data_IF_649047868563
#
_entry.id   IF_649047868563
#
_cell.length_a   1.000
_cell.length_b   1.000
_cell.length_c   1.000
_cell.angle_alpha   90.00
_cell.angle_beta   90.00
_cell.angle_gamma   90.00
#
_symmetry.space_group_name_H-M   'P 1'
#
loop_
_entity.id
_entity.type
_entity.pdbx_description
1 polymer ?
#
# COMPACT_ATOMS: atom_id res chain seq x y z
N UNK A 1 -21.63 -22.89 -10.47
CA UNK A 1 -21.21 -21.83 -10.81
C UNK A 1 -20.36 -20.97 -9.81
N UNK A 2 -18.81 -20.44 -10.28
CA UNK A 2 -17.67 -19.80 -9.28
C UNK A 2 -18.47 -18.45 -9.21
N UNK A 3 -19.02 -17.78 -7.67
CA UNK A 3 -19.28 -16.28 -8.11
C UNK A 3 -18.56 -15.61 -7.36
N UNK A 4 -17.39 -15.15 -8.51
CA UNK A 4 -16.02 -13.95 -8.40
C UNK A 4 -16.44 -13.00 -7.12
N UNK A 5 -17.86 -12.65 -6.92
CA UNK A 5 -18.29 -11.11 -6.54
C UNK A 5 -18.38 -12.00 -5.01
N UNK A 6 -18.84 -12.86 -4.72
CA UNK A 6 -19.17 -13.32 -3.42
C UNK A 6 -17.74 -13.08 -2.72
N UNK A 7 -16.44 -13.92 -3.58
CA UNK A 7 -14.98 -14.12 -3.34
C UNK A 7 -15.02 -12.27 -2.99
N UNK A 8 -15.00 -11.92 -3.42
CA UNK A 8 -14.73 -10.17 -3.66
C UNK A 8 -15.32 -9.74 -2.34
N UNK A 9 -16.63 -9.53 -2.03
CA UNK A 9 -16.50 -9.66 -0.87
C UNK A 9 -15.98 -10.11 0.47
N UNK A 10 -15.81 -10.98 0.54
CA UNK A 10 -15.05 -12.32 0.95
C UNK A 10 -13.60 -11.64 1.48
N UNK A 11 -13.00 -11.30 0.49
CA UNK A 11 -12.07 -10.73 -0.01
C UNK A 11 -11.67 -8.80 1.08
N UNK A 12 -12.81 -8.21 0.88
CA UNK A 12 -12.94 -6.96 1.09
C UNK A 12 -13.32 -7.10 2.75
N UNK A 13 -14.14 -7.85 3.22
CA UNK A 13 -13.82 -7.89 4.57
C UNK A 13 -12.83 -8.63 5.45
N UNK A 14 -11.90 -9.85 4.68
CA UNK A 14 -10.79 -10.14 5.41
C UNK A 14 -9.56 -8.84 5.63
N UNK A 15 -9.86 -7.90 4.43
CA UNK A 15 -8.72 -6.69 4.42
C UNK A 15 -9.12 -5.50 5.48
N UNK A 16 -10.68 -5.42 5.75
CA UNK A 16 -11.16 -4.69 6.70
C UNK A 16 -10.92 -5.12 7.85
N UNK A 17 -10.87 -6.73 8.47
CA UNK A 17 -10.72 -7.01 9.48
C UNK A 17 -9.17 -6.70 9.75
N UNK A 18 -8.29 -7.07 8.96
CA UNK A 18 -6.46 -6.66 9.27
C UNK A 18 -6.41 -5.19 9.53
N UNK A 19 -7.33 -4.16 8.65
CA UNK A 19 -7.21 -2.92 8.99
C UNK A 19 -7.73 -2.57 10.68
N UNK A 20 -8.99 -2.93 10.87
CA UNK A 20 -9.81 -2.75 12.39
C UNK A 20 -8.29 -3.37 13.06
N UNK A 21 -8.33 -4.75 12.98
CA UNK A 21 -6.76 -5.22 13.85
C UNK A 21 -5.30 -4.31 13.96
N UNK A 22 -4.83 -3.71 12.91
CA UNK A 22 -4.07 -2.55 13.24
C UNK A 22 -4.18 -1.36 13.88
N UNK A 23 -5.29 -0.94 13.81
CA UNK A 23 -5.52 0.00 14.57
C UNK A 23 -6.27 -0.41 16.30
N UNK A 24 -6.11 -1.54 16.62
CA UNK A 24 -5.87 -1.77 17.94
C UNK A 24 -5.06 -1.63 18.53
N UNK A 25 -3.43 -1.59 17.91
CA UNK A 25 -2.03 -1.41 18.13
C UNK A 25 -1.55 -0.53 17.84
N UNK A 26 -1.83 0.05 17.16
CA UNK A 26 -1.32 1.49 16.32
C UNK A 26 -2.19 2.84 15.92
N UNK A 27 -1.76 3.66 16.23
CA UNK A 27 -1.84 5.05 15.88
C UNK A 27 -2.53 5.06 14.47
N UNK A 28 -3.64 5.80 13.92
CA UNK A 28 -4.42 5.83 12.62
C UNK A 28 -2.89 5.65 11.38
N UNK A 29 -2.20 6.94 11.62
CA UNK A 29 -1.01 7.71 10.99
C UNK A 29 0.19 6.20 10.95
N UNK A 30 0.00 6.18 12.03
CA UNK A 30 1.23 4.74 12.21
C UNK A 30 0.80 3.61 11.50
N UNK A 31 -0.39 3.10 11.60
CA UNK A 31 -0.91 1.96 11.02
C UNK A 31 -1.11 2.08 9.09
N UNK A 32 -1.35 2.87 8.78
CA UNK A 32 -1.19 3.16 7.59
C UNK A 32 -0.16 3.25 7.03
N UNK A 33 0.85 3.75 7.51
CA UNK A 33 2.39 4.08 7.44
C UNK A 33 3.15 2.26 7.25
N UNK A 34 2.73 1.54 8.31
CA UNK A 34 3.03 0.03 8.54
C UNK A 34 2.85 -0.55 6.99
N UNK A 35 1.63 -0.72 6.65
CA UNK A 35 1.01 -1.04 5.71
C UNK A 35 1.35 -0.57 4.22
N UNK A 36 1.32 1.13 4.25
CA UNK A 36 2.14 1.25 2.65
C UNK A 36 3.53 0.82 2.76
N UNK A 37 4.73 1.41 4.06
CA UNK A 37 5.80 0.26 3.85
C UNK A 37 5.72 -1.23 3.03
N UNK A 38 4.98 -1.66 4.27
CA UNK A 38 5.45 -3.36 4.40
C UNK A 38 5.00 -3.90 2.54
N UNK A 39 4.13 -2.39 1.94
CA UNK A 39 3.59 -2.71 0.67
C UNK A 39 4.65 -3.19 -0.63
N UNK A 40 5.56 -2.09 -0.25
CA UNK A 40 6.64 -1.94 -0.79
C UNK A 40 7.56 -2.95 -1.42
N UNK A 41 7.97 -3.87 -0.60
CA UNK A 41 8.80 -4.82 -0.31
C UNK A 41 8.35 -6.31 -1.33
N UNK A 42 7.27 -6.34 -1.99
CA UNK A 42 6.88 -7.28 -2.55
C UNK A 42 7.31 -8.27 -2.26
N UNK A 43 6.94 -10.00 -3.03
CA UNK A 43 6.97 -11.08 -2.03
C UNK A 43 7.94 -10.96 -1.09
N UNK A 44 9.25 -10.67 -1.29
CA UNK A 44 10.42 -10.85 -1.50
C UNK A 44 11.22 -10.16 0.25
N UNK A 45 10.66 -8.79 0.21
CA UNK A 45 11.10 -7.88 1.36
C UNK A 45 9.75 -7.17 2.18
N UNK A 46 9.05 -7.82 2.47
CA UNK A 46 8.01 -7.62 3.05
C UNK A 46 7.92 -6.98 4.85
N UNK A 47 9.10 -8.25 4.77
CA UNK A 47 8.67 -7.56 6.50
C UNK A 47 9.83 -6.80 6.48
N UNK A 48 11.24 -6.68 5.57
CA UNK A 48 12.05 -5.83 5.66
C UNK A 48 11.78 -4.71 5.63
N UNK A 49 10.64 -4.15 4.65
CA UNK A 49 9.98 -2.89 4.71
C UNK A 49 9.25 -2.31 6.08
N UNK A 50 8.26 -3.44 6.20
CA UNK A 50 8.15 -3.63 8.02
C UNK A 50 8.86 -2.88 8.96
N UNK A 51 9.72 -3.67 9.51
CA UNK A 51 11.09 -3.71 10.19
C UNK A 51 11.40 -2.44 10.09
N UNK A 52 11.89 -1.69 8.81
CA UNK A 52 12.40 -0.29 8.50
C UNK A 52 11.35 0.95 8.98
N UNK A 53 9.60 0.50 8.79
CA UNK A 53 8.79 1.46 9.06
C UNK A 53 8.84 1.23 10.74
N UNK A 54 8.87 -0.32 11.44
CA UNK A 54 8.90 0.04 13.08
C UNK A 54 10.61 0.84 13.32
N UNK A 55 11.56 0.25 13.29
CA UNK A 55 12.45 1.31 13.60
C UNK A 55 12.71 2.79 13.17
N UNK A 56 12.01 3.16 12.16
CA UNK A 56 11.53 4.68 11.89
C UNK A 56 10.24 4.71 11.52
N UNK A 57 9.68 5.49 12.66
CA UNK A 57 8.48 5.79 13.43
C UNK A 57 7.36 6.54 12.12
N UNK A 58 6.53 6.54 11.78
CA UNK A 58 6.02 7.90 11.16
C UNK A 58 6.27 9.31 11.65
N UNK A 59 5.92 9.31 13.08
CA UNK A 59 6.26 10.22 14.27
C UNK A 59 7.24 10.66 14.13
N UNK A 60 8.13 9.98 13.31
CA UNK A 60 9.98 10.37 13.70
C UNK A 60 9.72 10.80 11.52
N UNK A 61 9.31 10.60 11.15
CA UNK A 61 9.11 10.96 9.66
C UNK A 61 8.60 12.03 9.43
N UNK A 62 7.47 12.13 10.23
CA UNK A 62 6.90 14.11 10.75
C UNK A 62 7.85 15.07 10.80
N UNK A 63 9.04 14.99 11.87
CA UNK A 63 9.69 15.79 12.06
C UNK A 63 10.63 16.27 11.25
N UNK A 64 11.11 15.20 10.02
CA UNK A 64 12.44 15.41 9.11
C UNK A 64 11.76 16.25 8.05
N UNK A 65 10.47 16.45 7.92
CA UNK A 65 9.71 17.51 6.84
C UNK A 65 10.08 17.36 5.31
N UNK A 66 11.65 17.46 5.12
CA UNK A 66 12.24 17.50 3.13
C UNK A 66 12.13 15.93 3.22
N UNK A 67 11.91 15.83 1.67
CA UNK A 67 11.74 14.69 0.95
C UNK A 67 13.28 13.89 0.97
N UNK A 68 14.21 14.93 0.95
CA UNK A 68 15.90 14.61 0.97
C UNK A 68 16.35 14.11 2.49
N UNK A 69 15.72 14.45 3.48
CA UNK A 69 15.90 14.41 4.93
C UNK A 69 15.24 12.87 5.04
N UNK A 70 14.21 12.81 4.72
CA UNK A 70 13.01 11.24 4.88
C UNK A 70 14.22 10.24 4.20
N UNK A 71 14.67 10.54 3.07
CA UNK A 71 15.13 9.58 2.29
C UNK A 71 16.50 8.99 2.77
N UNK A 72 17.48 10.02 3.17
CA UNK A 72 18.43 9.82 3.77
C UNK A 72 17.86 9.02 5.23
N UNK A 73 17.31 9.34 6.06
CA UNK A 73 16.82 8.63 7.03
C UNK A 73 16.51 7.19 7.06
N UNK A 74 15.60 7.36 6.01
CA UNK A 74 15.35 5.48 5.23
C UNK A 74 16.40 4.57 5.24
N UNK A 75 17.24 5.35 4.16
CA UNK A 75 18.51 4.46 3.83
C UNK A 75 19.67 4.00 4.84
N UNK A 76 19.84 5.26 5.46
CA UNK A 76 20.41 5.13 6.76
C UNK A 76 19.97 3.90 7.55
N UNK A 77 18.81 4.10 8.29
CA UNK A 77 18.11 2.94 9.29
C UNK A 77 18.42 1.67 7.99
N UNK A 78 18.05 1.57 6.43
CA UNK A 78 18.30 0.30 5.84
C UNK A 78 19.30 0.01 5.80
N UNK A 79 20.64 0.42 6.01
CA UNK A 79 21.85 0.26 6.23
C UNK A 79 22.53 0.00 4.61
N UNK A 80 21.71 0.84 3.62
CA UNK A 80 21.83 1.99 2.77
C UNK A 80 23.19 2.89 2.48
N UNK A 81 23.36 3.71 3.11
CA UNK A 81 24.34 4.54 3.93
C UNK A 81 24.91 4.48 4.95
N UNK A 82 26.11 5.29 5.46
CA UNK A 82 26.73 5.73 6.81
C UNK A 82 26.53 7.21 6.52
N UNK A 83 26.13 8.21 5.75
CA UNK A 83 25.85 9.39 5.44
C UNK A 83 24.75 9.59 6.59
N UNK A 84 25.04 11.02 7.78
CA UNK A 84 24.56 11.41 8.54
C UNK A 84 24.68 12.68 8.50
N UNK A 85 25.32 13.48 7.40
CA UNK A 85 24.99 15.27 7.32
C UNK A 85 23.62 15.29 7.54
N UNK A 86 23.43 16.55 7.82
CA UNK A 86 22.14 16.98 7.60
C UNK A 86 20.77 16.57 8.30
N UNK A 87 21.08 15.23 9.31
CA UNK A 87 20.10 14.28 9.81
C UNK A 87 19.64 14.87 11.17
N UNK A 88 18.84 15.49 11.53
CA UNK A 88 18.76 15.88 12.98
C UNK A 88 19.72 15.14 14.05
N UNK A 89 19.78 16.16 14.88
CA UNK A 89 21.12 15.33 15.87
C UNK A 89 20.67 14.73 16.86
N UNK A 90 19.14 14.69 17.24
CA UNK A 90 18.47 13.51 17.99
C UNK A 90 18.39 12.36 17.58
N UNK A 91 18.62 12.62 16.49
CA UNK A 91 18.01 11.25 15.61
C UNK A 91 19.22 9.55 15.99
N UNK A 92 17.85 8.41 16.35
CA UNK A 92 18.88 7.37 17.01
C UNK A 92 19.78 6.68 15.81
N UNK A 93 21.19 7.02 15.44
CA UNK A 93 21.50 6.18 14.86
C UNK A 93 22.52 4.69 14.87
N UNK A 94 21.87 4.60 16.51
CA UNK A 94 21.75 3.06 16.67
C UNK A 94 20.84 2.05 16.01
N UNK A 95 19.58 2.91 15.71
CA UNK A 95 19.07 1.43 15.61
C UNK A 95 18.92 1.19 14.23
N UNK A 96 19.21 -0.18 13.46
CA UNK A 96 20.13 0.29 12.04
C UNK A 96 19.82 -1.50 11.52
N UNK A 97 19.14 -1.67 10.58
CA UNK A 97 19.27 -2.82 9.64
C UNK A 97 20.72 -3.24 8.87
N UNK A 98 20.78 -4.81 8.79
CA UNK A 98 21.82 -5.03 8.27
C UNK A 98 21.61 -4.97 7.13
N UNK A 99 22.59 -4.51 6.10
CA UNK A 99 22.25 -4.73 4.42
C UNK A 99 21.95 -5.84 3.86
N UNK A 100 22.68 -6.95 4.30
CA UNK A 100 22.49 -8.59 3.79
C UNK A 100 21.21 -9.21 4.10
N UNK A 101 20.00 -7.97 5.02
CA UNK A 101 18.67 -8.53 5.46
C UNK A 101 17.93 -8.75 4.14
N UNK A 102 18.42 -7.65 3.15
CA UNK A 102 17.35 -7.08 1.64
C UNK A 102 17.66 -8.16 0.74
N UNK A 103 17.00 -8.50 -0.07
CA UNK A 103 17.08 -9.64 -0.71
C UNK A 103 16.90 -9.03 -2.24
N UNK A 104 18.21 -8.82 -3.09
CA UNK A 104 17.67 -8.87 -4.34
C UNK A 104 17.74 -9.77 -5.71
N UNK A 105 18.08 -10.61 -5.08
CA UNK A 105 18.17 -11.92 -6.26
C UNK A 105 16.25 -12.33 -7.19
N UNK A 106 16.34 -12.03 -8.12
CA UNK A 106 14.91 -12.16 -8.84
C UNK A 106 14.47 -10.80 -8.69
N UNK A 107 14.89 -10.06 -8.47
CA UNK A 107 13.87 -8.45 -8.74
C UNK A 107 14.87 -7.94 -9.17
N UNK A 108 13.80 -7.31 -10.23
CA UNK A 108 14.15 -6.24 -11.72
C UNK A 108 14.70 -4.93 -10.66
N UNK A 109 15.91 -4.35 -11.08
CA UNK A 109 16.66 -3.33 -10.84
C UNK A 109 15.62 -2.10 -10.39
N UNK A 110 14.10 -1.25 -10.93
CA UNK A 110 13.57 -0.91 -10.44
C UNK A 110 12.63 -0.91 -9.66
N UNK A 111 13.37 -2.22 -8.89
CA UNK A 111 11.89 -2.46 -7.69
C UNK A 111 12.89 -2.88 -6.62
N UNK A 112 14.34 -2.08 -6.46
CA UNK A 112 15.62 -2.64 -6.03
C UNK A 112 15.19 -1.81 -4.25
N UNK A 113 15.28 -1.87 -3.04
CA UNK A 113 14.96 -1.48 -2.31
C UNK A 113 15.23 -0.45 -1.56
N UNK A 114 16.44 0.22 -1.97
CA UNK A 114 16.67 1.95 -2.12
C UNK A 114 16.38 2.36 -3.08
N UNK A 115 15.90 2.26 -4.25
CA UNK A 115 15.04 2.60 -5.28
C UNK A 115 13.25 2.86 -4.82
N UNK A 116 12.73 2.32 -3.81
CA UNK A 116 11.52 2.21 -3.37
C UNK A 116 11.72 2.82 -1.97
N UNK A 117 12.45 3.05 -1.22
CA UNK A 117 12.71 4.11 -0.43
C UNK A 117 12.66 5.80 -0.87
N UNK A 118 13.98 5.71 -2.11
CA UNK A 118 13.23 7.22 -2.35
C UNK A 118 12.33 7.46 -3.09
N UNK A 119 11.37 6.50 -3.65
CA UNK A 119 10.37 6.49 -4.64
C UNK A 119 9.28 7.08 -3.53
N UNK A 120 9.01 6.23 -2.00
CA UNK A 120 8.12 6.72 -1.10
C UNK A 120 8.00 7.77 -0.58
N UNK A 121 9.51 8.28 -0.64
CA UNK A 121 9.90 9.83 0.12
C UNK A 121 9.14 10.85 -0.30
N UNK A 122 8.62 10.87 -1.41
CA UNK A 122 7.93 12.06 -1.58
C UNK A 122 6.59 11.79 -1.61
N UNK A 123 6.02 10.54 -1.12
CA UNK A 123 4.99 10.78 -0.26
C UNK A 123 4.85 10.89 1.00
N UNK A 124 5.79 10.62 1.44
CA UNK A 124 5.69 10.76 2.97
C UNK A 124 6.08 12.23 3.27
N UNK A 125 7.18 13.26 2.31
CA UNK A 125 6.88 14.74 2.58
C UNK A 125 5.56 15.10 2.84
N UNK A 126 4.68 15.09 1.62
CA UNK A 126 3.74 15.95 1.31
C UNK A 126 2.59 15.63 2.87
N UNK A 127 3.12 14.40 3.46
CA UNK A 127 2.21 13.87 4.64
C UNK A 127 2.75 14.20 5.84
N UNK A 128 3.91 15.24 5.71
CA UNK A 128 4.76 15.22 7.48
C UNK A 128 3.76 16.14 8.02
N UNK A 129 3.40 17.36 7.33
CA UNK A 129 2.20 18.34 7.94
C UNK A 129 1.10 17.75 8.71
N UNK A 130 -0.27 17.66 7.04
CA UNK A 130 -1.34 16.51 7.84
C UNK A 130 -1.88 15.48 8.55
N UNK A 131 -0.77 14.67 8.25
CA UNK A 131 -0.96 13.53 8.54
C UNK A 131 -1.47 12.23 7.38
N UNK A 132 -0.85 10.62 7.19
CA UNK A 132 -1.03 10.67 6.30
C UNK A 132 -2.69 10.04 6.32
N UNK A 133 -3.09 9.78 6.45
CA UNK A 133 -4.71 9.41 6.58
C UNK A 133 -5.15 10.91 6.49
N UNK A 134 -5.35 11.93 7.20
CA UNK A 134 -5.78 13.47 6.53
C UNK A 134 -5.68 13.72 5.15
N UNK A 135 -4.33 13.15 4.64
CA UNK A 135 -3.65 13.41 3.47
C UNK A 135 -4.75 12.31 2.67
N UNK A 136 -4.99 10.88 2.55
CA UNK A 136 -5.96 10.44 1.68
C UNK A 136 -7.29 10.44 1.98
N UNK A 137 -7.92 10.73 2.95
CA UNK A 137 -9.20 11.75 3.00
C UNK A 137 -9.06 12.51 2.59
N UNK A 138 -9.28 13.79 2.44
CA UNK A 138 -9.31 14.89 1.94
C UNK A 138 -8.95 14.71 0.14
N UNK A 139 -8.10 13.66 -0.37
CA UNK A 139 -8.50 13.42 -1.60
C UNK A 139 -9.66 12.50 -1.76
N UNK A 140 -9.82 11.27 -1.27
CA UNK A 140 -10.81 11.03 -1.11
C UNK A 140 -12.05 11.85 -1.29
N UNK A 141 -12.47 12.73 -0.26
CA UNK A 141 -13.77 13.17 -0.14
C UNK A 141 -14.19 14.19 -1.69
N UNK A 142 -12.49 14.34 -2.10
CA UNK A 142 -12.77 15.66 -3.00
C UNK A 142 -13.13 14.94 -4.35
N UNK A 143 -13.11 13.32 -4.63
CA UNK A 143 -13.54 12.78 -5.41
C UNK A 143 -15.12 11.89 -5.45
N UNK A 144 -15.60 12.49 -3.92
CA UNK A 144 -16.84 11.63 -3.38
C UNK A 144 -17.77 11.58 -5.01
N UNK A 145 -18.11 12.75 -5.70
CA UNK A 145 -18.94 12.83 -7.03
C UNK A 145 -18.23 12.54 -8.48
N UNK A 146 -16.97 11.89 -7.89
CA UNK A 146 -16.90 11.44 -9.80
C UNK A 146 -16.89 9.94 -9.94
N UNK A 147 -17.71 10.35 -11.43
CA UNK A 147 -18.41 8.86 -11.65
C UNK A 147 -17.10 8.03 -12.68
N UNK A 148 -15.79 8.92 -12.58
CA UNK A 148 -14.81 8.59 -13.43
C UNK A 148 -13.79 7.25 -12.50
N UNK A 149 -14.27 5.73 -12.16
CA UNK A 149 -13.15 5.33 -11.29
C UNK A 149 -11.83 5.49 -11.41
N UNK A 150 -11.26 5.31 -13.30
CA UNK A 150 -9.65 5.54 -13.02
C UNK A 150 -8.75 6.80 -12.95
N UNK A 151 -9.89 7.82 -13.44
CA UNK A 151 -9.75 9.64 -12.86
C UNK A 151 -9.58 10.06 -11.62
N UNK A 152 -10.52 9.03 -10.58
CA UNK A 152 -10.61 9.24 -9.15
C UNK A 152 -9.64 8.86 -9.18
N UNK A 153 -8.61 7.21 -8.59
CA UNK A 153 -7.61 6.42 -8.41
C UNK A 153 -6.72 7.50 -8.86
N UNK A 154 -6.72 7.79 -9.94
CA UNK A 154 -5.48 9.07 -10.37
C UNK A 154 -5.25 9.92 -9.79
N UNK A 155 -6.03 11.03 -9.22
CA UNK A 155 -6.57 11.94 -8.27
C UNK A 155 -5.61 12.06 -7.42
N UNK A 156 -6.50 10.99 -6.48
CA UNK A 156 -5.80 10.50 -5.59
C UNK A 156 -4.89 10.28 -5.10
N UNK A 157 -4.10 9.34 -6.06
CA UNK A 157 -2.88 8.86 -6.34
C UNK A 157 -2.02 9.74 -6.57
N UNK A 158 -1.82 11.38 -6.42
CA UNK A 158 -1.05 12.03 -7.43
C UNK A 158 0.23 12.51 -6.82
N UNK A 159 0.93 11.61 -6.40
CA UNK A 159 2.35 11.77 -5.87
C UNK A 159 2.97 11.20 -6.72
N UNK A 160 4.63 11.65 -6.09
CA UNK A 160 5.84 11.16 -7.29
C UNK A 160 6.47 10.01 -6.83
N UNK A 161 7.33 9.30 -7.66
CA UNK A 161 8.22 8.42 -7.39
C UNK A 161 7.31 6.83 -7.78
N UNK A 162 6.31 6.96 -7.50
CA UNK A 162 5.50 5.21 -7.72
C UNK A 162 4.50 4.86 -8.54
N UNK A 163 4.67 4.25 -10.06
CA UNK A 163 4.35 3.98 -11.00
C UNK A 163 2.63 3.77 -10.47
N UNK A 164 2.31 3.88 -11.52
CA UNK A 164 0.56 3.85 -11.42
C UNK A 164 -0.02 2.77 -11.40
N UNK A 165 0.52 1.56 -11.81
CA UNK A 165 0.17 -0.13 -11.69
C UNK A 165 0.33 -0.42 -9.95
N UNK A 166 1.14 0.44 -9.35
CA UNK A 166 1.57 0.43 -8.25
C UNK A 166 0.84 1.05 -7.32
N UNK A 167 0.16 2.38 -8.05
CA UNK A 167 -0.80 3.21 -6.98
C UNK A 167 -2.04 2.80 -7.48
N UNK A 168 -2.49 2.49 -8.16
CA UNK A 168 -3.90 1.30 -8.31
C UNK A 168 -3.54 -0.20 -6.95
N UNK A 169 -2.40 -0.73 -7.21
CA UNK A 169 -2.74 -1.90 -6.00
C UNK A 169 -2.47 -1.32 -5.10
N UNK A 170 -1.93 -0.44 -4.73
CA UNK A 170 -1.74 0.71 -3.07
C UNK A 170 -2.81 0.77 -2.77
N UNK A 171 -3.67 1.60 -3.54
CA UNK A 171 -5.19 2.25 -3.25
C UNK A 171 -6.04 0.58 -2.85
N UNK A 172 -6.03 -0.07 -3.87
CA UNK A 172 -7.37 -0.99 -3.85
C UNK A 172 -6.70 -1.90 -2.54
N UNK A 173 -5.20 -2.48 -2.19
CA UNK A 173 -5.26 -3.23 -1.33
C UNK A 173 -5.41 -2.79 0.02
N UNK A 174 -4.72 -1.72 0.46
CA UNK A 174 -4.80 -0.61 1.56
C UNK A 174 -4.81 0.85 1.80
N UNK A 175 -4.94 1.64 1.06
CA UNK A 175 -5.64 3.04 1.61
C UNK A 175 -7.27 2.77 1.20
N UNK A 176 -7.87 1.88 0.55
CA UNK A 176 -9.69 1.79 0.24
C UNK A 176 -9.78 1.11 1.33
N UNK A 177 -9.32 -0.28 1.62
CA UNK A 177 -10.10 -0.62 3.05
C UNK A 177 -9.83 -0.07 4.03
N UNK A 178 -8.41 0.96 4.41
CA UNK A 178 -8.64 0.90 5.28
C UNK A 178 -9.03 2.55 5.81
N UNK A 179 -9.53 3.15 4.61
CA UNK A 179 -10.49 4.40 4.78
C UNK A 179 -12.04 3.91 5.32
N UNK A 180 -12.58 2.63 4.34
CA UNK A 180 -13.52 1.99 4.89
C UNK A 180 -13.55 1.68 6.36
N UNK A 181 -12.33 1.56 6.82
CA UNK A 181 -12.58 0.84 8.64
C UNK A 181 -12.59 2.22 9.20
N UNK A 182 -11.75 3.17 8.45
CA UNK A 182 -11.59 4.21 9.50
C UNK A 182 -12.49 5.75 9.52
N UNK A 183 -12.61 5.85 8.13
CA UNK A 183 -13.95 6.89 7.99
C UNK A 183 -15.48 6.95 9.03
N UNK A 184 -16.42 7.57 9.15
CA UNK A 184 -17.48 7.32 9.44
C UNK A 184 -18.28 7.94 8.23
N UNK A 185 -17.49 8.59 7.77
CA UNK A 185 -18.51 9.67 6.25
C UNK A 185 -19.56 8.48 5.55
N UNK A 186 -20.57 8.75 5.29
CA UNK A 186 -21.63 8.07 4.39
C UNK A 186 -21.21 8.52 3.09
N UNK A 187 -20.72 9.18 2.74
CA UNK A 187 -20.43 9.72 0.88
C UNK A 187 -19.10 8.91 0.69
N UNK A 188 -18.00 8.96 1.58
CA UNK A 188 -16.90 8.40 1.80
C UNK A 188 -16.92 6.57 1.55
N UNK A 189 -17.89 6.31 2.74
CA UNK A 189 -18.37 4.57 2.28
C UNK A 189 -18.79 4.76 0.70
N UNK A 190 -19.67 5.45 0.70
CA UNK A 190 -20.34 4.93 -0.45
C UNK A 190 -19.74 5.37 -1.88
N UNK A 191 -18.61 5.97 -2.07
CA UNK A 191 -17.17 5.88 -3.16
C UNK A 191 -16.10 4.99 -3.50
N UNK A 192 -15.99 4.41 -2.12
CA UNK A 192 -15.03 3.56 -1.94
C UNK A 192 -15.63 2.36 -2.60
N UNK A 193 -16.97 1.81 -1.81
CA UNK A 193 -17.91 0.94 -2.30
C UNK A 193 -17.92 0.64 -3.69
N UNK A 194 -18.21 2.18 -4.65
CA UNK A 194 -18.38 2.44 -5.44
C UNK A 194 -17.24 2.08 -6.68
N UNK A 195 -15.89 2.56 -5.96
CA UNK A 195 -14.51 2.33 -6.74
C UNK A 195 -14.25 0.50 -6.56
N UNK A 196 -14.28 -0.16 -5.48
CA UNK A 196 -14.11 -1.49 -5.64
C UNK A 196 -15.63 -2.52 -6.47
N UNK A 197 -16.66 -2.00 -6.91
CA UNK A 197 -17.22 -2.46 -7.70
C UNK A 197 -17.31 -2.33 -9.23
N UNK A 198 -16.61 -0.68 -9.18
CA UNK A 198 -16.64 -0.38 -10.78
C UNK A 198 -15.32 0.01 -11.22
N UNK A 199 -14.10 0.08 -10.38
CA UNK A 199 -12.64 -0.05 -11.38
C UNK A 199 -12.52 -1.58 -11.86
N UNK A 200 -11.57 -1.05 -13.05
CA UNK A 200 -11.53 -2.40 -13.78
C UNK A 200 -10.65 -3.21 -13.68
N UNK A 201 -10.08 -4.19 -13.85
CA UNK A 201 -9.30 -5.27 -12.97
C UNK A 201 -7.78 -5.01 -13.24
N UNK A 202 -7.38 -4.87 -12.57
CA UNK A 202 -6.01 -5.24 -12.27
C UNK A 202 -4.91 -5.88 -13.65
N UNK A 203 -3.82 -5.10 -13.49
CA UNK A 203 -3.21 -5.74 -14.78
C UNK A 203 -2.54 -6.94 -14.15
N UNK A 204 -2.59 -8.62 -14.97
CA UNK A 204 -2.91 -9.49 -14.43
C UNK A 204 -1.32 -10.53 -14.18
N UNK A 205 -1.44 -10.85 -13.23
CA UNK A 205 -0.41 -11.32 -12.31
C UNK A 205 -0.46 -13.15 -12.66
N UNK A 206 0.40 -14.08 -12.02
CA UNK A 206 0.71 -15.58 -12.26
C UNK A 206 -0.62 -16.48 -11.68
N UNK A 207 -1.50 -15.86 -10.82
CA UNK A 207 -2.10 -16.01 -10.03
C UNK A 207 -3.72 -15.91 -11.00
N UNK A 208 -3.49 -14.68 -11.34
CA UNK A 208 -5.09 -14.76 -12.17
C UNK A 208 -4.72 -15.14 -13.50
N UNK A 209 -3.64 -15.89 -14.48
CA UNK A 209 -3.27 -16.39 -15.01
C UNK A 209 -3.72 -17.63 -15.32
N UNK A 210 -3.15 -17.86 -13.97
CA UNK A 210 -3.73 -19.39 -13.72
C UNK A 210 -4.94 -19.79 -13.46
N UNK A 211 -5.90 -18.85 -12.64
CA UNK A 211 -7.05 -18.63 -12.81
C UNK A 211 -8.08 -18.63 -14.10
N UNK A 212 -7.39 -17.81 -15.34
CA UNK A 212 -8.35 -18.04 -16.32
C UNK A 212 -8.55 -19.22 -16.99
N UNK A 213 -6.73 -19.76 -16.62
CA UNK A 213 -6.58 -21.47 -17.56
C UNK A 213 -7.32 -21.94 -17.11
N UNK A 214 -7.35 -22.37 -15.79
CA UNK A 214 -8.79 -23.43 -15.57
C UNK A 214 -10.05 -23.56 -15.56
N UNK A 215 -10.55 -22.09 -15.72
CA UNK A 215 -11.49 -21.09 -15.67
C UNK A 215 -11.92 -20.22 -16.94
N UNK A 216 -12.23 -21.04 -17.89
CA UNK A 216 -12.14 -20.23 -19.19
C UNK A 216 -13.21 -19.25 -19.89
N UNK A 217 -14.55 -20.60 -19.30
CA UNK A 217 -15.45 -19.48 -19.02
C UNK A 217 -16.40 -18.46 -18.10
N UNK A 218 -15.73 -17.87 -16.95
CA UNK A 218 -15.61 -16.96 -15.82
C UNK A 218 -14.57 -15.75 -16.56
N UNK A 219 -15.52 -15.05 -16.40
CA UNK A 219 -14.94 -13.25 -16.54
C UNK A 219 -14.60 -12.61 -15.50
N UNK A 220 -13.65 -12.14 -15.20
CA UNK A 220 -13.44 -10.93 -14.57
C UNK A 220 -13.28 -9.34 -14.86
N UNK A 221 -14.65 -8.57 -14.54
CA UNK A 221 -15.09 -7.22 -15.15
C UNK A 221 -14.73 -6.41 -14.33
N UNK A 222 -14.50 -6.42 -13.15
CA UNK A 222 -14.15 -5.11 -12.52
C UNK A 222 -12.84 -5.69 -11.37
N UNK A 223 -12.13 -5.04 -10.50
CA UNK A 223 -11.51 -4.95 -9.17
C UNK A 223 -12.40 -5.75 -8.39
N UNK A 224 -13.62 -6.26 -7.97
CA UNK A 224 -14.12 -7.11 -6.94
C UNK A 224 -14.02 -8.42 -7.74
N UNK A 225 -14.64 -8.87 -9.21
CA UNK A 225 -14.29 -10.34 -9.38
C UNK A 225 -12.45 -10.31 -9.62
N UNK A 226 -11.73 -9.15 -9.81
CA UNK A 226 -10.52 -9.49 -9.75
C UNK A 226 -9.89 -10.06 -8.57
N UNK A 227 -10.10 -9.51 -7.38
CA UNK A 227 -9.69 -9.70 -5.92
C UNK A 227 -10.43 -10.90 -5.41
N UNK A 228 -12.24 -11.29 -5.93
CA UNK A 228 -12.71 -12.84 -5.98
C UNK A 228 -11.88 -13.73 -6.57
N UNK A 229 -11.09 -13.61 -7.66
CA UNK A 229 -10.42 -14.77 -8.53
C UNK A 229 -9.05 -15.02 -7.15
N UNK A 230 -8.31 -13.93 -7.05
CA UNK A 230 -7.50 -14.00 -6.61
C UNK A 230 -7.41 -14.92 -5.07
N UNK A 231 -8.68 -14.43 -4.22
CA UNK A 231 -9.23 -15.48 -3.19
C UNK A 231 -8.88 -16.58 -3.29
N UNK A 232 -10.62 -16.98 -4.45
CA UNK A 232 -10.73 -18.24 -4.93
C UNK A 232 -9.02 -19.20 -5.35
N UNK A 233 -8.58 -18.83 -5.77
CA UNK A 233 -7.07 -19.49 -5.98
C UNK A 233 -6.59 -19.74 -4.94
N UNK A 234 -6.36 -18.89 -3.93
CA UNK A 234 -5.21 -19.17 -2.22
C UNK A 234 -6.15 -20.02 -1.52
N UNK A 235 -7.49 -20.18 -2.08
CA UNK A 235 -8.01 -21.13 -0.87
C UNK A 235 -7.95 -22.83 -1.33
N UNK A 236 -7.98 -22.49 -2.67
CA UNK A 236 -7.54 -24.26 -3.00
C UNK A 236 -6.33 -24.01 -3.45
N UNK A 237 -5.44 -23.52 -3.47
CA UNK A 237 -3.56 -23.65 -3.47
C UNK A 237 -3.36 -24.43 -1.67
N UNK A 238 -4.19 -23.93 -0.99
CA UNK A 238 -4.37 -24.60 0.79
C UNK A 238 -4.92 -25.66 0.83
N UNK A 239 -5.31 -26.15 0.33
CA UNK A 239 -6.28 -27.37 0.28
C UNK A 239 -5.27 -28.47 -0.40
N UNK A 240 -4.61 -28.59 -1.44
CA UNK A 240 -3.83 -29.45 -1.88
C UNK A 240 -2.31 -29.74 -0.79
#
# INVERSE_FOLDING_TARGET
>A
MINLNIFGEKWLELKKQRMQNLLKIALPDEALYREIMLSLGYPKNKVNFLELALITPYSEIRKLKEKHIIEKALLYRAGFTDDKEDLPKDFDFSLRMDKSVWVYKGIRPANFPEKRIKAISGLLEKTTESGIVNFFLERIKSETKNKNPRKSLKDIMNFEGIGLQRKEEMFLNIIMPFMMVYSQNSEIQSFLRFMFENYPPLSENKVIKLFKLNNPSVKIENVKAYMGAILFQKQNINDE
#
